data_IF_526494993913
#
_entry.id   IF_526494993913
#
_cell.length_a   1.000
_cell.length_b   1.000
_cell.length_c   1.000
_cell.angle_alpha   90.00
_cell.angle_beta   90.00
_cell.angle_gamma   90.00
#
_symmetry.space_group_name_H-M   'P 1'
#
loop_
_entity.id
_entity.type
_entity.pdbx_description
1 polymer ?
#
# COMPACT_ATOMS: atom_id res chain seq x y z
N UNK A 1 -12.41 -5.01 -8.90
CA UNK A 1 -12.05 -6.38 -7.77
C UNK A 1 -11.70 -5.69 -6.62
N UNK A 2 -12.21 -6.06 -5.49
CA UNK A 2 -12.07 -5.53 -3.99
C UNK A 2 -10.34 -5.09 -3.90
N UNK A 3 -10.58 -4.32 -2.68
CA UNK A 3 -8.85 -4.15 -2.44
C UNK A 3 -9.34 -4.96 -0.77
N UNK A 4 -7.96 -5.33 -0.64
CA UNK A 4 -7.30 -5.89 0.62
C UNK A 4 -7.51 -5.42 1.95
N UNK A 5 -7.76 -3.41 1.86
CA UNK A 5 -8.51 -2.87 2.94
C UNK A 5 -9.58 -3.09 3.29
N UNK A 6 -10.57 -3.19 2.33
CA UNK A 6 -11.95 -3.57 1.59
C UNK A 6 -12.20 -4.76 2.93
N UNK A 7 -11.49 -5.59 2.43
CA UNK A 7 -11.78 -7.32 2.77
C UNK A 7 -10.98 -6.60 4.82
N UNK A 8 -10.46 -5.65 5.10
CA UNK A 8 -9.61 -5.86 6.64
C UNK A 8 -10.97 -5.10 7.39
N UNK A 9 -11.28 -3.99 6.57
CA UNK A 9 -12.09 -3.12 7.18
C UNK A 9 -13.53 -3.92 7.05
N UNK A 10 -14.03 -5.08 6.53
CA UNK A 10 -15.18 -5.99 7.03
C UNK A 10 -15.32 -6.91 7.94
N UNK A 11 -13.52 -7.79 7.85
CA UNK A 11 -13.65 -9.04 8.43
C UNK A 11 -12.72 -8.95 9.86
N UNK A 12 -11.96 -7.46 10.15
CA UNK A 12 -11.30 -7.72 11.25
C UNK A 12 -11.98 -7.64 12.43
N UNK A 13 -12.75 -6.83 12.65
CA UNK A 13 -13.99 -7.40 14.08
C UNK A 13 -13.92 -8.68 14.13
N UNK A 14 -14.09 -9.85 13.05
CA UNK A 14 -14.54 -11.42 13.84
C UNK A 14 -13.36 -12.16 13.83
N UNK A 15 -12.03 -11.46 12.86
CA UNK A 15 -10.78 -12.18 13.02
C UNK A 15 -10.72 -11.69 14.70
N UNK A 16 -10.51 -10.49 14.81
CA UNK A 16 -10.24 -10.34 16.39
C UNK A 16 -10.98 -11.43 17.55
N UNK A 17 -12.30 -10.97 17.54
CA UNK A 17 -13.37 -11.60 18.12
C UNK A 17 -13.07 -13.72 18.35
N UNK A 18 -12.41 -14.05 17.32
CA UNK A 18 -12.10 -15.23 17.20
C UNK A 18 -10.87 -15.79 17.79
N UNK A 19 -10.17 -14.96 17.27
CA UNK A 19 -8.49 -15.64 17.10
C UNK A 19 -7.41 -14.45 18.07
N UNK A 20 -8.14 -13.02 18.55
CA UNK A 20 -7.23 -12.40 19.17
C UNK A 20 -6.10 -12.48 20.19
N UNK A 21 -6.05 -13.80 21.20
CA UNK A 21 -5.07 -14.93 21.58
C UNK A 21 -4.05 -15.44 20.72
N UNK A 22 -4.48 -15.52 19.56
CA UNK A 22 -3.05 -15.94 18.89
C UNK A 22 -2.49 -14.71 17.62
N UNK A 23 -2.98 -13.60 17.83
CA UNK A 23 -2.63 -12.94 16.76
C UNK A 23 -1.38 -11.96 18.08
N UNK A 24 0.03 -11.97 17.07
CA UNK A 24 1.07 -11.35 17.41
C UNK A 24 0.85 -9.66 17.65
N UNK A 25 1.76 -9.07 18.08
CA UNK A 25 1.75 -7.47 18.25
C UNK A 25 2.09 -7.22 15.93
N UNK A 26 2.54 -8.10 15.49
CA UNK A 26 3.01 -7.64 14.73
C UNK A 26 1.67 -7.79 13.01
N UNK A 27 0.77 -8.62 13.62
CA UNK A 27 -0.48 -8.93 12.73
C UNK A 27 -1.46 -7.42 13.12
N UNK A 28 -1.36 -7.11 14.35
CA UNK A 28 -2.12 -6.04 14.35
C UNK A 28 -1.54 -4.69 13.59
N UNK A 29 0.00 -4.72 13.59
CA UNK A 29 0.28 -3.68 13.17
C UNK A 29 0.17 -3.55 11.48
N UNK A 30 0.36 -4.89 10.99
CA UNK A 30 0.06 -5.42 9.75
C UNK A 30 -0.96 -4.63 9.09
N UNK A 31 -2.65 -5.32 9.82
CA UNK A 31 -3.67 -5.06 9.69
C UNK A 31 -3.95 -3.12 9.88
N UNK A 32 -3.41 -2.88 10.34
CA UNK A 32 -3.41 -1.46 10.42
C UNK A 32 -2.80 -0.78 9.46
N UNK A 33 -1.80 -1.17 9.21
CA UNK A 33 -0.67 -0.57 7.73
C UNK A 33 -1.59 -0.82 6.49
N UNK A 34 -2.00 -2.07 6.39
CA UNK A 34 -2.60 -2.27 5.25
C UNK A 34 -3.91 -1.35 5.07
N UNK A 35 -4.94 -1.45 6.23
CA UNK A 35 -5.92 -1.03 6.16
C UNK A 35 -5.92 0.77 5.72
N UNK A 36 -4.90 1.56 6.11
CA UNK A 36 -4.71 3.12 6.03
C UNK A 36 -4.20 3.05 4.88
N UNK A 37 -2.81 2.44 4.10
CA UNK A 37 -2.32 2.28 2.66
C UNK A 37 -3.48 3.48 1.43
N UNK A 38 -2.65 4.23 1.11
CA UNK A 38 -2.89 4.88 0.07
C UNK A 38 -4.93 5.42 0.20
N UNK A 39 -4.77 5.53 1.38
CA UNK A 39 -6.74 5.80 1.71
C UNK A 39 -6.92 7.26 2.42
N UNK A 40 -7.63 7.76 2.77
CA UNK A 40 -8.11 9.48 3.27
C UNK A 40 -7.61 8.73 4.56
N UNK A 41 -7.13 7.89 5.47
CA UNK A 41 -6.81 7.79 6.59
C UNK A 41 -5.12 8.07 6.44
N UNK A 42 -4.45 7.62 5.78
CA UNK A 42 -3.24 7.63 5.55
C UNK A 42 -2.29 9.21 5.74
N UNK A 43 -1.37 9.53 6.48
CA UNK A 43 -1.24 10.81 6.00
C UNK A 43 -1.01 11.19 4.99
N UNK A 44 -1.24 12.59 4.29
CA UNK A 44 -1.17 13.19 3.18
C UNK A 44 -0.29 13.84 2.84
N UNK A 45 0.52 14.18 1.42
CA UNK A 45 1.38 14.99 0.68
C UNK A 45 0.69 15.70 -0.07
N UNK A 46 0.75 17.03 0.54
CA UNK A 46 0.61 17.85 -0.90
C UNK A 46 1.12 17.89 -1.57
N UNK A 47 0.98 17.28 -2.99
CA UNK A 47 1.84 17.77 -4.10
C UNK A 47 1.41 19.01 -5.25
N UNK A 48 2.51 19.56 -5.32
CA UNK A 48 2.62 20.46 -6.66
C UNK A 48 2.35 20.56 -8.33
N UNK A 49 2.34 20.26 -9.05
CA UNK A 49 2.90 20.41 -10.28
C UNK A 49 3.71 21.22 -11.11
N UNK A 50 4.63 20.93 -11.30
CA UNK A 50 5.63 22.03 -11.90
C UNK A 50 5.77 22.36 -12.75
N UNK A 51 4.97 22.10 -14.01
CA UNK A 51 3.90 22.81 -15.16
C UNK A 51 3.10 23.71 -14.82
N UNK A 52 2.30 23.44 -14.44
CA UNK A 52 0.72 24.26 -13.80
C UNK A 52 0.48 24.75 -12.71
N UNK A 53 1.29 24.60 -11.49
CA UNK A 53 1.29 24.87 -10.15
C UNK A 53 -0.63 24.04 -9.42
N UNK A 54 -0.87 23.61 -10.65
CA UNK A 54 -2.25 22.87 -9.86
C UNK A 54 -1.73 21.83 -8.83
N UNK A 55 -2.52 22.09 -7.16
CA UNK A 55 -2.13 21.04 -6.16
C UNK A 55 -2.92 19.93 -5.97
N UNK A 56 -2.42 19.11 -5.70
CA UNK A 56 -3.73 17.78 -5.30
C UNK A 56 -3.00 17.21 -3.85
N UNK A 57 -3.52 16.85 -2.78
CA UNK A 57 -3.36 15.87 -1.36
C UNK A 57 -3.43 14.87 -1.90
N UNK A 58 -2.45 13.76 -1.72
CA UNK A 58 -1.85 12.44 -2.02
C UNK A 58 -1.72 11.61 -0.87
N UNK A 59 -2.05 10.57 -0.49
CA UNK A 59 -2.61 9.88 0.83
C UNK A 59 -0.93 9.06 0.61
N UNK A 60 -0.19 9.06 1.31
CA UNK A 60 0.68 8.39 1.47
C UNK A 60 0.57 6.62 1.67
N UNK A 61 1.92 5.87 1.07
CA UNK A 61 1.79 4.88 1.24
C UNK A 61 2.01 4.14 2.56
N UNK A 62 1.85 2.82 2.42
CA UNK A 62 2.27 2.32 4.31
C UNK A 62 3.90 2.04 4.18
N UNK A 63 4.03 1.44 3.08
CA UNK A 63 5.68 0.89 3.05
C UNK A 63 5.58 -0.79 3.56
N UNK A 64 4.52 -1.52 4.29
CA UNK A 64 4.34 -2.76 4.30
C UNK A 64 4.84 -3.60 3.85
N UNK A 65 5.45 -4.83 3.70
CA UNK A 65 7.04 -5.71 3.11
C UNK A 65 5.08 -6.78 2.48
N UNK A 66 4.23 -6.83 3.45
CA UNK A 66 3.23 -7.65 2.80
C UNK A 66 1.36 -6.73 2.08
N UNK A 67 2.11 -5.37 2.66
CA UNK A 67 0.48 -4.60 1.61
C UNK A 67 0.84 -5.03 -0.14
N UNK A 68 -0.05 -5.13 -0.80
CA UNK A 68 -0.24 -5.39 -1.96
C UNK A 68 -0.07 -4.02 -2.66
N UNK A 69 -0.78 -3.02 -2.51
CA UNK A 69 -0.43 -1.98 -3.05
C UNK A 69 0.86 -1.24 -2.73
N UNK A 70 1.83 -1.32 -1.94
CA UNK A 70 3.17 -0.88 -1.49
C UNK A 70 4.28 -1.91 -2.64
N UNK A 71 3.82 -3.30 -2.56
CA UNK A 71 4.63 -4.39 -3.73
C UNK A 71 4.28 -4.63 -4.53
N UNK A 72 3.22 -4.80 -5.01
CA UNK A 72 2.87 -3.88 -6.51
C UNK A 72 3.29 -2.61 -7.16
N UNK A 73 3.92 -1.47 -6.82
CA UNK A 73 4.07 -0.33 -7.03
C UNK A 73 5.80 -0.83 -7.21
N UNK A 74 6.29 -1.32 -5.94
CA UNK A 74 7.94 -1.73 -6.27
C UNK A 74 8.10 -2.82 -6.64
N UNK A 75 7.29 -3.84 -7.47
CA UNK A 75 7.31 -4.85 -8.32
C UNK A 75 7.63 -4.12 -10.10
N UNK A 76 6.35 -3.12 -10.52
CA UNK A 76 6.43 -1.95 -11.41
C UNK A 76 7.46 -1.44 -11.72
N UNK A 77 7.71 -0.95 -10.67
CA UNK A 77 9.01 0.23 -10.58
C UNK A 77 10.62 -0.53 -10.62
N UNK A 78 10.54 -1.78 -10.52
CA UNK A 78 11.76 -3.03 -10.78
C UNK A 78 11.33 -3.66 -12.25
N UNK A 79 10.41 -3.08 -12.30
CA UNK A 79 10.45 -4.65 -13.82
C UNK A 79 10.85 -3.33 -14.55
N UNK A 80 10.41 -2.21 -14.71
CA UNK A 80 10.90 -1.08 -15.63
C UNK A 80 12.55 -0.85 -15.63
N UNK A 81 12.91 -0.76 -14.10
CA UNK A 81 14.07 -0.56 -14.60
C UNK A 81 15.03 -1.92 -15.55
N UNK A 82 14.77 -2.98 -14.88
CA UNK A 82 14.77 -4.53 -15.99
C UNK A 82 14.63 -4.19 -17.32
N UNK A 83 13.63 -3.56 -17.83
CA UNK A 83 13.04 -3.22 -18.64
C UNK A 83 14.17 -2.01 -19.69
N UNK A 84 14.54 -0.98 -18.97
CA UNK A 84 15.62 -0.09 -19.25
C UNK A 84 16.72 -0.45 -19.45
N UNK A 85 17.39 -1.30 -18.35
CA UNK A 85 18.79 -2.27 -19.02
C UNK A 85 19.34 -3.52 -19.98
N UNK A 86 17.83 -4.05 -20.86
CA UNK A 86 17.81 -4.50 -21.55
C UNK A 86 18.91 -4.25 -22.50
N UNK A 87 19.55 -5.32 -23.12
CA UNK A 87 20.87 -4.95 -24.32
C UNK A 87 20.73 -5.76 -24.96
N UNK A 88 20.78 -5.43 -26.28
CA UNK A 88 20.41 -5.87 -27.61
C UNK A 88 20.54 -7.84 -27.78
N UNK A 89 19.76 -8.24 -27.82
CA UNK A 89 19.55 -9.76 -28.19
C UNK A 89 19.89 -9.98 -30.00
N UNK A 90 21.03 -10.76 -30.19
CA UNK A 90 21.35 -10.85 -31.40
C UNK A 90 20.45 -12.53 -31.76
#
# INVERSE_FOLDING_TARGET
MMRLAEVIAEFEPTLLARYEHQLLPSHHRALAALKACRSRFAPQMLATCSGCHAQACLPHSCGHRACPHCQHHEAQVWLQRQLQALVPAT
#
